data_IF_356737066428
#
_entry.id   IF_356737066428
#
_cell.length_a   1.000
_cell.length_b   1.000
_cell.length_c   1.000
_cell.angle_alpha   90.00
_cell.angle_beta   90.00
_cell.angle_gamma   90.00
#
_symmetry.space_group_name_H-M   'P 1'
#
loop_
_entity.id
_entity.type
_entity.pdbx_description
1 polymer ?
#
# COMPACT_ATOMS: atom_id res chain seq x y z
N UNK A 1 4.30 0.82 11.37
CA UNK A 1 2.99 0.87 11.50
C UNK A 1 2.01 -0.49 10.70
N UNK A 2 1.33 -0.69 11.34
CA UNK A 2 0.69 -2.28 10.79
C UNK A 2 -0.57 -1.93 10.02
N UNK A 3 -0.32 -2.54 8.20
CA UNK A 3 -1.29 -2.51 7.65
C UNK A 3 -2.15 -4.14 7.29
N UNK A 4 -3.41 -3.96 7.51
CA UNK A 4 -4.00 -5.22 6.88
C UNK A 4 -3.90 -5.53 5.40
N UNK A 5 -3.26 -6.22 4.38
CA UNK A 5 -3.32 -5.84 3.08
C UNK A 5 -4.07 -7.01 2.49
N UNK A 6 -5.04 -6.54 1.53
CA UNK A 6 -6.30 -7.88 0.86
C UNK A 6 -5.77 -7.81 -1.13
N UNK A 7 -5.63 -8.96 -1.12
CA UNK A 7 -5.30 -9.01 -2.79
C UNK A 7 -7.38 -9.29 -3.44
N UNK A 8 -7.53 -8.20 -4.21
CA UNK A 8 -8.60 -8.66 -4.95
C UNK A 8 -8.81 -8.86 -6.45
N UNK A 9 -9.35 -9.44 -6.75
CA UNK A 9 -9.47 -10.80 -8.41
C UNK A 9 -9.49 -9.58 -9.06
N UNK A 10 -9.90 -8.25 -9.70
CA UNK A 10 -9.65 -7.53 -10.75
C UNK A 10 -9.53 -5.85 -10.48
N UNK A 11 -8.76 -5.21 -11.60
CA UNK A 11 -9.62 -3.52 -11.29
C UNK A 11 -10.68 -3.13 -10.98
N UNK A 12 -11.60 -3.90 -11.75
CA UNK A 12 -13.01 -3.88 -11.71
C UNK A 12 -13.43 -3.65 -9.90
N UNK A 13 -13.12 -5.08 -9.33
CA UNK A 13 -13.56 -4.53 -7.99
C UNK A 13 -12.65 -3.72 -7.50
N UNK A 14 -11.31 -3.73 -7.78
CA UNK A 14 -10.53 -2.39 -6.77
C UNK A 14 -11.24 -1.01 -6.90
N UNK A 15 -11.74 -0.67 -7.85
CA UNK A 15 -12.36 0.22 -8.60
C UNK A 15 -13.78 0.25 -7.74
N UNK A 16 -14.43 -0.58 -7.24
CA UNK A 16 -15.96 -0.49 -6.57
C UNK A 16 -15.39 -0.33 -5.12
N UNK A 17 -14.44 -1.02 -4.70
CA UNK A 17 -13.88 -0.74 -3.16
C UNK A 17 -14.55 1.12 -2.39
N UNK A 18 -15.07 1.09 -1.90
CA UNK A 18 -15.93 1.88 -0.80
C UNK A 18 -15.51 1.58 0.38
N UNK A 19 -14.55 2.97 1.32
CA UNK A 19 -14.62 2.31 2.71
C UNK A 19 -15.44 3.26 3.57
N UNK A 20 -16.39 1.98 4.46
CA UNK A 20 -17.51 2.19 5.53
C UNK A 20 -16.49 2.24 6.57
N UNK A 21 -16.73 3.66 7.71
CA UNK A 21 -16.07 3.71 8.84
C UNK A 21 -16.50 2.76 9.75
N UNK A 22 -18.12 2.44 9.64
CA UNK A 22 -18.88 1.51 10.71
C UNK A 22 -18.09 0.23 10.61
N UNK A 23 -17.97 -0.26 9.33
CA UNK A 23 -17.27 -1.59 9.02
C UNK A 23 -15.97 -1.51 9.48
N UNK A 24 -15.21 -0.81 9.43
CA UNK A 24 -13.83 -0.36 10.12
C UNK A 24 -13.71 -0.38 11.59
N UNK A 25 -14.51 0.54 12.17
CA UNK A 25 -14.85 -0.10 14.02
C UNK A 25 -15.01 -1.10 14.18
N UNK A 26 -16.16 -1.96 13.03
CA UNK A 26 -16.22 -3.27 13.77
C UNK A 26 -15.06 -4.11 13.72
N UNK A 27 -14.28 -4.04 12.44
CA UNK A 27 -12.93 -4.85 12.03
C UNK A 27 -11.44 -4.21 13.39
N UNK A 28 -12.01 -3.28 13.65
CA UNK A 28 -10.59 -3.21 15.00
C UNK A 28 -11.31 -3.75 16.13
N UNK A 29 -13.17 -3.80 16.44
CA UNK A 29 -13.24 -4.77 17.44
C UNK A 29 -13.17 -6.13 17.11
N UNK A 30 -12.88 -6.93 15.98
CA UNK A 30 -13.09 -8.43 15.66
C UNK A 30 -11.09 -8.23 15.56
N UNK A 31 -10.44 -7.60 15.70
CA UNK A 31 -8.91 -7.90 15.12
C UNK A 31 -8.22 -6.83 16.50
N UNK A 32 -7.89 -7.15 17.59
CA UNK A 32 -7.94 -6.37 18.54
C UNK A 32 -6.42 -6.08 18.20
N UNK A 33 -5.62 -7.34 17.93
CA UNK A 33 -4.40 -7.06 17.45
C UNK A 33 -3.27 -6.05 16.27
N UNK A 34 -4.41 -5.63 15.72
CA UNK A 34 -4.31 -4.64 14.51
C UNK A 34 -4.05 -3.29 15.26
N UNK A 35 -4.40 -3.37 16.20
CA UNK A 35 -4.69 -1.69 17.11
C UNK A 35 -5.93 -0.98 16.95
N UNK A 36 -5.75 0.25 17.35
CA UNK A 36 -7.37 1.09 17.18
C UNK A 36 -7.14 1.46 15.62
N UNK A 37 -6.49 1.96 15.15
CA UNK A 37 -6.12 1.79 13.58
C UNK A 37 -6.04 0.80 12.59
N UNK A 38 -7.08 0.22 11.90
CA UNK A 38 -7.45 -0.74 11.45
C UNK A 38 -7.21 0.39 9.69
N UNK A 39 -5.99 -0.07 8.75
CA UNK A 39 -5.38 0.62 7.85
C UNK A 39 -5.79 -0.95 7.07
N UNK A 40 -6.47 -0.70 5.86
CA UNK A 40 -6.29 -1.47 4.41
C UNK A 40 -5.74 -0.93 3.50
N UNK A 41 -4.75 -1.72 2.98
CA UNK A 41 -3.99 -1.94 1.92
C UNK A 41 -4.68 -2.79 0.96
N UNK A 42 -5.52 -2.29 -0.45
CA UNK A 42 -5.79 -3.52 -1.40
C UNK A 42 -4.98 -3.41 -2.26
N UNK A 43 -4.62 -4.53 -2.81
CA UNK A 43 -4.02 -4.36 -4.40
C UNK A 43 -4.63 -5.49 -5.14
N UNK A 44 -4.70 -5.07 -6.35
CA UNK A 44 -4.42 -6.14 -7.63
C UNK A 44 -3.18 -6.21 -8.57
N UNK A 45 -2.59 -7.55 -8.83
CA UNK A 45 -1.88 -7.85 -9.51
C UNK A 45 -2.26 -7.41 -11.41
N UNK A 46 -1.28 -7.21 -12.03
CA UNK A 46 -1.58 -7.64 -13.51
C UNK A 46 -1.21 -8.81 -14.03
N UNK A 47 -2.49 -9.28 -14.85
CA UNK A 47 -2.63 -10.67 -15.03
C UNK A 47 -1.23 -10.89 -16.21
N UNK A 48 -0.95 -10.21 -16.80
CA UNK A 48 -0.06 -9.85 -17.79
C UNK A 48 1.40 -9.81 -17.28
N UNK A 49 1.56 -8.63 -16.57
CA UNK A 49 2.63 -8.41 -15.99
C UNK A 49 2.66 -8.33 -14.34
N UNK A 50 2.57 -9.49 -13.96
CA UNK A 50 2.77 -9.41 -12.40
C UNK A 50 3.49 -8.66 -11.04
N UNK A 51 4.73 -8.04 -11.85
CA UNK A 51 5.41 -7.18 -11.18
C UNK A 51 4.43 -5.68 -11.18
N UNK A 52 3.46 -5.49 -12.04
CA UNK A 52 2.60 -4.37 -12.08
C UNK A 52 1.48 -4.45 -10.95
N UNK A 53 1.57 -3.15 -10.24
CA UNK A 53 0.38 -3.14 -9.05
C UNK A 53 -0.77 -2.40 -9.23
N UNK A 54 -2.03 -2.47 -9.03
CA UNK A 54 -2.61 -1.44 -8.81
C UNK A 54 -3.25 -1.71 -7.39
N UNK A 55 -2.71 -0.24 -6.64
CA UNK A 55 -2.99 -0.14 -5.11
C UNK A 55 -3.95 0.45 -4.86
N UNK A 56 -4.86 0.42 -3.48
CA UNK A 56 -5.66 1.80 -2.72
C UNK A 56 -5.59 1.27 -1.41
N UNK A 57 -5.34 2.33 -0.75
CA UNK A 57 -5.26 2.20 0.74
C UNK A 57 -6.11 3.16 1.56
N UNK A 58 -7.16 2.78 2.64
CA UNK A 58 -8.27 3.30 3.30
C UNK A 58 -7.93 3.56 4.64
N UNK A 59 -7.73 4.65 5.53
CA UNK A 59 -7.79 4.91 6.90
C UNK A 59 -8.65 5.65 7.36
N UNK A 60 -9.87 5.32 7.24
CA UNK A 60 -11.03 6.54 7.63
C UNK A 60 -11.13 6.38 8.94
N UNK A 61 -10.49 5.84 9.64
CA UNK A 61 -10.38 6.41 11.11
C UNK A 61 -9.49 6.94 12.01
N UNK A 62 -8.32 7.46 10.73
CA UNK A 62 -7.10 7.86 10.64
C UNK A 62 -7.18 9.67 10.20
N UNK A 63 -8.97 9.60 9.70
CA UNK A 63 -9.24 11.14 9.06
C UNK A 63 -9.04 11.14 7.61
N UNK A 64 -8.22 10.07 7.06
CA UNK A 64 -7.82 10.15 5.61
C UNK A 64 -8.42 8.74 4.73
N UNK A 65 -9.73 9.11 4.70
CA UNK A 65 -10.74 8.54 3.89
C UNK A 65 -9.77 7.42 2.77
N UNK A 66 -8.82 8.15 1.91
CA UNK A 66 -8.24 7.01 1.32
C UNK A 66 -7.06 8.21 1.23
N UNK A 67 -5.77 7.39 0.84
CA UNK A 67 -4.50 8.15 0.60
C UNK A 67 -4.05 8.12 -0.32
N UNK A 68 -3.47 8.85 -1.69
CA UNK A 68 -2.97 8.81 -2.87
C UNK A 68 -1.34 7.87 -3.11
N UNK A 69 -0.86 8.20 -2.48
CA UNK A 69 0.37 8.01 -2.19
C UNK A 69 0.41 6.84 -1.23
N UNK A 70 0.92 6.32 -0.91
CA UNK A 70 1.63 5.35 0.41
C UNK A 70 2.48 4.48 0.63
N UNK A 71 3.56 4.81 0.76
CA UNK A 71 4.99 4.97 0.30
C UNK A 71 5.27 3.39 1.51
N UNK A 72 4.97 3.30 2.56
CA UNK A 72 4.96 2.81 3.59
C UNK A 72 4.02 1.50 3.37
N UNK A 73 2.91 1.68 3.10
CA UNK A 73 2.15 0.23 2.89
C UNK A 73 2.59 -0.21 1.38
N UNK A 74 2.93 0.25 0.45
CA UNK A 74 3.46 -0.81 -1.12
C UNK A 74 4.68 -1.00 -0.46
N UNK A 75 5.86 -0.26 0.18
CA UNK A 75 6.70 -1.09 0.58
C UNK A 75 6.53 -2.25 1.26
N UNK A 76 5.50 -2.67 2.20
CA UNK A 76 5.42 -3.60 3.43
C UNK A 76 4.60 -4.96 1.99
N UNK A 77 3.78 -3.98 1.47
CA UNK A 77 3.57 -5.23 0.02
C UNK A 77 4.51 -5.78 -0.54
N UNK A 78 5.60 -4.99 -0.99
CA UNK A 78 6.85 -5.91 -1.85
C UNK A 78 7.52 -6.59 -1.04
N UNK A 79 7.55 -6.44 0.14
CA UNK A 79 7.89 -7.28 1.24
C UNK A 79 7.21 -8.82 1.39
N UNK A 80 6.44 -8.36 1.28
CA UNK A 80 5.40 -9.84 1.58
C UNK A 80 5.46 -10.48 0.38
N UNK A 81 5.14 -9.88 -0.51
CA UNK A 81 4.91 -10.43 -2.46
C UNK A 81 6.35 -11.21 -2.10
N UNK A 82 7.26 -10.72 -2.13
CA UNK A 82 8.59 -11.62 -2.35
C UNK A 82 8.98 -12.72 -1.23
N UNK A 83 8.60 -12.43 -0.03
CA UNK A 83 8.35 -13.60 0.94
C UNK A 83 8.03 -14.80 0.47
N UNK A 84 6.47 -14.31 0.33
CA UNK A 84 5.18 -15.36 -0.30
C UNK A 84 5.96 -16.02 -1.53
N UNK A 85 6.50 -15.63 -2.77
CA UNK A 85 6.99 -15.62 -3.77
C UNK A 85 8.43 -16.52 -4.04
N UNK A 86 8.63 -16.70 -2.74
CA UNK A 86 10.20 -17.16 -2.60
C UNK A 86 11.26 -16.65 -3.05
N UNK A 87 11.05 -15.85 -3.59
CA UNK A 87 12.76 -15.48 -4.54
C UNK A 87 13.68 -14.37 -3.52
N UNK A 88 14.30 -14.49 -4.02
CA UNK A 88 15.51 -14.17 -3.23
C UNK A 88 15.65 -12.16 -3.39
N UNK A 89 15.22 -11.70 -4.43
CA UNK A 89 14.81 -10.05 -4.84
C UNK A 89 13.46 -10.30 -6.11
N UNK A 90 12.55 -8.84 -5.74
CA UNK A 90 11.70 -8.88 -6.46
C UNK A 90 11.66 -7.17 -7.01
N UNK A 91 11.11 -6.30 -7.85
CA UNK A 91 10.62 -5.41 -7.81
C UNK A 91 9.47 -5.16 -8.56
N UNK A 92 8.56 -3.99 -8.30
CA UNK A 92 7.10 -3.99 -8.80
C UNK A 92 6.72 -2.27 -9.13
N UNK A 93 6.57 -2.09 -9.70
CA UNK A 93 5.85 -1.52 -10.52
C UNK A 93 4.20 -0.87 -10.14
N UNK A 94 3.64 0.37 -9.05
CA UNK A 94 2.74 0.43 -8.52
C UNK A 94 2.00 1.63 -8.82
N UNK A 95 0.96 1.63 -8.99
CA UNK A 95 0.04 2.77 -9.29
C UNK A 95 -0.88 2.90 -8.13
N UNK A 96 -0.73 4.06 -7.62
CA UNK A 96 -2.19 3.91 -6.31
C UNK A 96 -2.75 5.46 -6.79
N UNK A 97 -4.26 5.90 -6.37
CA UNK A 97 -4.61 7.20 -5.94
C UNK A 97 -5.19 7.32 -7.64
N UNK A 98 -5.51 6.22 -8.66
CA UNK A 98 -5.98 6.67 -9.44
C UNK A 98 -7.67 6.64 -10.02
N UNK A 99 -8.39 6.15 -8.65
CA UNK A 99 -9.68 6.36 -8.54
C UNK A 99 -10.11 7.37 -8.05
N UNK A 100 -9.30 8.38 -7.41
CA UNK A 100 -9.38 10.03 -6.78
C UNK A 100 -9.02 10.63 -7.62
N UNK A 101 -8.63 10.07 -9.01
CA UNK A 101 -8.36 11.27 -9.76
C UNK A 101 -6.91 12.00 -9.55
N UNK A 102 -5.88 11.34 -8.91
CA UNK A 102 -4.65 11.54 -8.10
C UNK A 102 -3.75 10.38 -8.35
N UNK A 103 -3.32 10.14 -9.98
CA UNK A 103 -2.38 8.81 -9.78
C UNK A 103 -1.25 9.23 -9.62
N UNK A 104 -0.33 8.50 -8.90
CA UNK A 104 0.90 7.98 -8.22
C UNK A 104 1.25 7.02 -8.36
N UNK A 105 2.44 6.90 -9.29
CA UNK A 105 3.45 6.22 -9.55
C UNK A 105 4.47 6.08 -8.65
N UNK A 106 4.80 4.34 -8.02
CA UNK A 106 5.63 4.23 -7.06
C UNK A 106 6.70 2.75 -7.72
N UNK A 107 7.80 3.07 -7.09
CA UNK A 107 9.42 1.98 -7.81
C UNK A 107 9.30 1.38 -6.08
N UNK A 108 9.03 0.05 -6.28
CA UNK A 108 8.87 -0.75 -4.76
C UNK A 108 10.54 -2.01 -5.51
N UNK A 109 11.43 -2.11 -4.24
CA UNK A 109 12.15 -3.19 -4.83
C UNK A 109 11.95 -3.90 -3.18
N UNK A 110 12.33 -5.29 -2.95
CA UNK A 110 12.60 -6.20 -2.11
C UNK A 110 13.24 -7.08 -2.14
N UNK A 111 14.11 -7.37 -1.18
CA UNK A 111 15.46 -8.26 -0.89
C UNK A 111 15.61 -9.21 0.54
N UNK A 112 15.50 -10.63 0.37
CA UNK A 112 15.87 -11.28 1.51
C UNK A 112 17.63 -11.04 1.38
N UNK A 113 17.79 -10.66 3.12
CA UNK A 113 19.08 -10.01 3.76
C UNK A 113 19.75 -11.66 3.91
N UNK A 114 20.90 -11.80 4.37
CA UNK A 114 21.22 -13.25 4.68
C UNK A 114 21.32 -13.75 6.51
N UNK A 115 20.01 -13.05 6.94
CA UNK A 115 19.98 -12.81 8.16
C UNK A 115 18.33 -13.35 7.88
N UNK A 116 17.54 -13.69 6.85
CA UNK A 116 16.03 -13.87 6.70
C UNK A 116 15.16 -12.76 6.97
N UNK A 117 15.42 -11.82 6.90
CA UNK A 117 14.84 -10.14 6.97
C UNK A 117 14.39 -10.32 5.36
N UNK A 118 13.23 -9.88 5.39
CA UNK A 118 13.05 -8.91 3.95
C UNK A 118 13.05 -7.41 4.55
N UNK A 119 13.69 -6.66 3.37
CA UNK A 119 14.09 -5.42 3.10
C UNK A 119 13.70 -4.96 2.24
N UNK A 120 12.64 -3.95 2.26
CA UNK A 120 12.13 -3.37 0.58
C UNK A 120 12.46 -1.20 0.90
N UNK A 121 12.66 -1.01 -0.33
CA UNK A 121 12.82 0.18 -0.81
C UNK A 121 12.03 0.69 -1.62
N UNK A 122 11.55 1.88 -1.28
CA UNK A 122 10.60 2.72 -2.36
C UNK A 122 10.66 3.76 -3.02
N UNK A 123 10.37 4.23 -4.17
CA UNK A 123 10.68 5.35 -4.93
C UNK A 123 9.51 5.73 -5.29
N UNK A 124 9.24 7.19 -5.97
CA UNK A 124 8.34 8.06 -6.36
C UNK A 124 8.41 9.47 -7.34
N UNK A 125 8.27 9.78 -8.21
CA UNK A 125 8.14 11.05 -9.19
C UNK A 125 8.01 11.48 -8.14
N UNK A 126 8.01 13.37 -7.54
CA UNK A 126 7.67 13.93 -6.69
C UNK A 126 7.98 15.36 -7.53
N UNK A 127 6.79 16.55 -7.41
CA UNK A 127 6.92 17.25 -8.02
C UNK A 127 6.78 18.77 -6.77
N UNK A 128 7.76 19.66 -6.79
CA UNK A 128 7.75 20.52 -5.64
C UNK A 128 6.92 21.43 -5.55
N UNK A 129 6.06 21.57 -4.82
CA UNK A 129 5.15 22.68 -4.48
C UNK A 129 5.21 24.07 -3.96
N UNK A 130 6.56 23.73 -2.34
CA UNK A 130 6.70 24.84 -1.81
C UNK A 130 7.93 24.89 -1.02
N UNK A 131 8.57 26.06 -0.88
CA UNK A 131 10.21 25.64 -0.49
C UNK A 131 9.61 26.63 1.04
N UNK A 132 10.46 26.52 1.82
CA UNK A 132 10.02 27.38 3.10
C UNK A 132 11.69 27.00 3.70
N UNK A 133 11.83 27.75 4.83
CA UNK A 133 12.92 27.58 5.74
C UNK A 133 12.04 27.46 7.66
N UNK A 134 12.98 26.25 7.98
CA UNK A 134 12.31 26.36 9.59
C UNK A 134 13.21 26.49 10.58
N UNK A 135 12.83 27.71 11.37
CA UNK A 135 14.16 28.41 12.32
C UNK A 135 13.95 27.33 13.38
N UNK A 136 15.00 27.48 14.07
CA UNK A 136 15.29 26.60 15.39
C UNK A 136 14.90 27.13 16.58
#
# INVERSE_FOLDING_TARGET
>A
MEFVIARLASRAALARANPDPGAFRDAVRRFPRNGERFNLHLYVRDSVEPSRLATRMFAPLLGVTEDPATGSANATLAALLTRLGGKAEQAFEIEQGAEMGRPSFLWASARKSADGAVRADIAGDCVPVFRGRVEP
#
